data_IF_417951906702
#
_entry.id   IF_417951906702
#
_cell.length_a   1.000
_cell.length_b   1.000
_cell.length_c   1.000
_cell.angle_alpha   90.00
_cell.angle_beta   90.00
_cell.angle_gamma   90.00
#
_symmetry.space_group_name_H-M   'P 1'
#
loop_
_entity.id
_entity.type
_entity.pdbx_description
1 polymer ?
#
# COMPACT_ATOMS: atom_id res chain seq x y z
N UNK A 1 -11.77 11.14 4.34
CA UNK A 1 -10.14 11.25 4.19
C UNK A 1 -9.52 10.05 4.77
N UNK A 2 -8.94 9.70 4.53
CA UNK A 2 -8.04 8.87 4.69
C UNK A 2 -7.06 8.62 6.16
N UNK A 3 -7.15 7.90 7.56
CA UNK A 3 -6.73 8.47 8.60
C UNK A 3 -5.15 8.68 8.77
N UNK A 4 -4.53 8.23 8.07
CA UNK A 4 -3.20 8.64 8.10
C UNK A 4 -2.49 9.98 7.56
N UNK A 5 -2.98 9.95 6.00
CA UNK A 5 -3.27 11.21 5.55
C UNK A 5 -3.45 12.93 6.28
N UNK A 6 -5.08 12.20 7.03
CA UNK A 6 -5.24 13.50 7.85
C UNK A 6 -4.44 13.57 9.05
N UNK A 7 -4.06 12.80 9.42
CA UNK A 7 -3.08 12.35 11.08
C UNK A 7 -1.62 13.35 10.86
N UNK A 8 -1.11 12.92 8.97
CA UNK A 8 -0.02 13.75 9.03
C UNK A 8 -0.08 14.95 8.46
N UNK A 9 -0.83 15.99 7.80
CA UNK A 9 -1.30 16.67 7.95
C UNK A 9 -1.47 17.88 9.12
N UNK A 10 -2.33 17.33 10.58
CA UNK A 10 -2.14 17.85 11.34
C UNK A 10 -1.60 17.48 12.19
N UNK A 11 -0.11 17.13 11.60
CA UNK A 11 0.90 16.87 12.69
C UNK A 11 0.75 15.81 13.67
N UNK A 12 0.27 15.08 13.87
CA UNK A 12 -0.90 13.83 14.97
C UNK A 12 0.00 12.65 14.67
N UNK A 13 1.42 12.69 14.88
CA UNK A 13 2.78 11.63 15.14
C UNK A 13 1.93 10.35 16.37
N UNK A 14 0.89 10.80 16.90
CA UNK A 14 0.38 9.16 17.87
C UNK A 14 -0.46 9.07 17.18
N UNK A 15 -1.34 9.51 16.43
CA UNK A 15 -2.43 8.95 15.53
C UNK A 15 -2.38 8.05 14.10
N UNK A 16 -1.05 8.55 13.57
CA UNK A 16 -0.21 8.04 12.94
C UNK A 16 0.51 6.94 12.85
N UNK A 17 1.32 7.15 14.14
CA UNK A 17 1.64 5.67 14.88
C UNK A 17 0.96 4.63 15.09
N UNK A 18 -0.47 4.93 15.51
CA UNK A 18 -1.18 3.89 16.27
C UNK A 18 -1.95 3.43 14.57
N UNK A 19 -2.33 4.26 13.72
CA UNK A 19 -2.78 3.72 12.44
C UNK A 19 -1.66 2.38 11.72
N UNK A 20 -0.04 3.00 11.84
CA UNK A 20 1.02 2.28 11.28
C UNK A 20 0.72 1.20 12.06
N UNK A 21 0.79 1.02 13.65
CA UNK A 21 0.71 -0.35 14.05
C UNK A 21 -0.40 -1.57 13.68
N UNK A 22 -1.63 -0.95 13.56
CA UNK A 22 -2.83 -2.11 12.87
C UNK A 22 -2.28 -2.29 11.09
N UNK A 23 -1.51 -1.95 10.58
CA UNK A 23 -1.24 -2.16 8.92
C UNK A 23 -1.18 -3.64 9.02
N UNK A 24 -0.20 -4.44 9.73
CA UNK A 24 0.46 -5.36 9.73
C UNK A 24 -0.61 -6.54 9.37
N UNK A 25 -1.19 -6.36 10.76
CA UNK A 25 -2.80 -7.45 10.83
C UNK A 25 -3.66 -7.47 10.20
N UNK A 26 -4.46 -5.97 9.22
CA UNK A 26 -4.70 -6.02 8.41
C UNK A 26 -4.39 -6.41 7.00
N UNK A 27 -3.09 -6.30 6.60
CA UNK A 27 -2.20 -7.24 5.64
C UNK A 27 -2.45 -8.88 5.59
N UNK A 28 -1.95 -8.93 6.75
CA UNK A 28 -2.18 -10.73 7.10
C UNK A 28 -3.83 -10.98 7.11
N UNK A 29 -4.72 -10.37 7.39
CA UNK A 29 -6.09 -10.63 7.34
C UNK A 29 -6.81 -10.78 5.48
N UNK A 30 -5.64 -9.61 4.84
CA UNK A 30 -5.99 -9.83 3.56
C UNK A 30 -4.94 -10.79 2.94
N UNK A 31 -4.18 -11.17 3.40
CA UNK A 31 -3.33 -12.39 2.58
C UNK A 31 -4.14 -14.06 3.20
N UNK A 32 -4.85 -13.95 3.89
CA UNK A 32 -5.68 -15.46 4.54
C UNK A 32 -6.39 -15.30 3.80
N UNK A 33 -7.14 -13.91 3.35
CA UNK A 33 -8.59 -14.12 2.87
C UNK A 33 -8.15 -14.44 1.05
N UNK A 34 -7.36 -13.82 0.62
CA UNK A 34 -6.46 -14.49 -0.72
C UNK A 34 -6.45 -15.77 -0.65
N UNK A 35 -5.90 -16.29 0.24
CA UNK A 35 -5.78 -18.09 0.01
C UNK A 35 -6.62 -18.61 0.22
N UNK A 36 -8.19 -18.07 1.11
CA UNK A 36 -9.00 -18.58 1.80
C UNK A 36 -10.05 -19.06 0.09
N UNK A 37 -9.74 -17.74 -0.59
CA UNK A 37 -10.55 -17.30 -1.88
C UNK A 37 -9.55 -18.51 -2.91
N UNK A 38 -8.26 -18.47 -3.09
CA UNK A 38 -7.74 -19.45 -3.97
C UNK A 38 -7.86 -20.94 -3.87
N UNK A 39 -8.21 -21.23 -2.27
CA UNK A 39 -8.51 -22.75 -2.09
C UNK A 39 -10.06 -23.20 -2.77
N UNK A 40 -10.84 -22.40 -1.80
CA UNK A 40 -12.42 -22.30 -3.09
C UNK A 40 -12.31 -22.36 -4.22
N UNK A 41 -11.66 -21.41 -4.64
CA UNK A 41 -11.66 -21.57 -6.29
C UNK A 41 -11.14 -22.90 -7.10
N UNK A 42 -10.09 -23.17 -6.40
CA UNK A 42 -9.43 -24.50 -6.60
C UNK A 42 -10.20 -25.80 -6.29
N UNK A 43 -11.28 -25.58 -5.22
CA UNK A 43 -12.32 -26.46 -4.33
C UNK A 43 -13.10 -26.73 -6.44
N UNK A 44 -13.69 -25.23 -6.35
CA UNK A 44 -14.96 -24.93 -7.88
C UNK A 44 -14.06 -25.68 -8.98
N UNK A 45 -13.30 -25.48 -9.33
CA UNK A 45 -12.38 -25.78 -10.13
C UNK A 45 -12.79 -27.23 -10.72
N UNK A 46 -12.02 -28.25 -9.20
CA UNK A 46 -12.26 -29.70 -9.36
C UNK A 46 -14.12 -30.40 -9.68
N UNK A 47 -14.41 -29.64 -8.92
CA UNK A 47 -16.29 -30.11 -8.90
C UNK A 47 -16.42 -30.19 -10.63
N UNK A 48 -16.00 -28.62 -11.23
CA UNK A 48 -16.42 -28.82 -12.46
C UNK A 48 -15.56 -29.18 -13.27
N UNK A 49 -14.40 -30.26 -13.10
CA UNK A 49 -13.72 -30.87 -13.69
C UNK A 49 -12.45 -29.99 -14.57
N UNK A 50 -12.52 -29.18 -14.11
CA UNK A 50 -11.17 -27.92 -14.45
C UNK A 50 -9.94 -28.39 -14.11
N UNK A 51 -8.72 -27.97 -15.06
CA UNK A 51 -7.46 -28.90 -14.33
C UNK A 51 -6.91 -27.48 -13.58
N UNK A 52 -6.58 -27.68 -12.18
CA UNK A 52 -6.37 -27.06 -10.85
C UNK A 52 -5.34 -26.30 -11.11
N UNK A 53 -4.73 -26.24 -12.14
CA UNK A 53 -3.36 -24.93 -12.39
C UNK A 53 -3.67 -23.95 -13.42
N UNK A 54 -4.31 -22.27 -12.47
CA UNK A 54 -4.38 -21.54 -13.63
C UNK A 54 -5.70 -20.98 -13.61
N UNK A 55 -6.86 -21.52 -13.15
CA UNK A 55 -8.19 -21.36 -13.08
C UNK A 55 -8.28 -20.03 -12.33
N UNK A 56 -8.88 -19.28 -13.56
CA UNK A 56 -9.04 -17.80 -12.93
C UNK A 56 -10.80 -17.72 -12.70
N UNK A 57 -11.22 -16.35 -11.70
CA UNK A 57 -12.40 -16.29 -11.31
C UNK A 57 -13.60 -16.53 -12.38
N UNK A 58 -12.88 -15.88 -14.05
CA UNK A 58 -13.48 -15.20 -15.18
C UNK A 58 -13.87 -16.52 -15.57
N UNK A 59 -12.98 -17.79 -15.34
CA UNK A 59 -13.12 -18.74 -16.21
C UNK A 59 -13.82 -19.52 -15.39
N UNK A 60 -13.89 -19.57 -14.18
CA UNK A 60 -15.14 -20.29 -13.19
C UNK A 60 -16.27 -19.79 -13.58
N UNK A 61 -16.73 -18.79 -13.91
CA UNK A 61 -18.08 -17.69 -13.87
C UNK A 61 -18.62 -18.52 -15.21
N UNK A 62 -17.41 -18.38 -15.95
CA UNK A 62 -18.22 -19.21 -17.56
C UNK A 62 -18.92 -20.59 -16.96
N UNK A 63 -18.65 -21.23 -16.78
CA UNK A 63 -18.85 -22.55 -16.19
C UNK A 63 -20.50 -22.66 -15.37
N UNK A 64 -20.46 -21.48 -14.36
CA UNK A 64 -21.94 -21.70 -13.68
C UNK A 64 -23.07 -21.20 -14.12
N UNK A 65 -24.15 -21.35 -13.25
CA UNK A 65 -25.58 -20.68 -13.35
C UNK A 65 -25.35 -19.67 -13.62
N UNK A 66 -26.41 -18.73 -14.57
CA UNK A 66 -26.38 -17.57 -14.54
C UNK A 66 -26.07 -16.52 -13.28
N UNK A 67 -27.06 -16.67 -12.58
CA UNK A 67 -26.81 -16.19 -11.11
C UNK A 67 -25.77 -16.06 -10.52
N UNK A 68 -25.19 -17.30 -10.44
CA UNK A 68 -23.62 -17.78 -9.65
C UNK A 68 -22.75 -16.69 -10.49
N UNK A 69 -22.46 -16.27 -12.31
CA UNK A 69 -22.26 -16.16 -12.54
C UNK A 69 -21.84 -14.69 -12.43
N UNK A 70 -23.06 -13.99 -12.34
CA UNK A 70 -23.52 -12.48 -12.04
C UNK A 70 -22.63 -12.00 -10.63
N UNK A 71 -22.76 -13.02 -9.99
CA UNK A 71 -22.47 -12.82 -8.62
C UNK A 71 -21.06 -12.54 -8.32
N UNK A 72 -20.29 -13.93 -9.01
CA UNK A 72 -18.73 -13.65 -9.30
C UNK A 72 -17.93 -12.74 -9.82
N UNK A 73 -19.28 -11.91 -10.94
CA UNK A 73 -18.09 -10.98 -11.91
C UNK A 73 -18.83 -9.68 -11.33
N UNK A 74 -19.56 -9.63 -10.24
CA UNK A 74 -20.23 -8.40 -9.27
C UNK A 74 -18.70 -8.29 -8.12
N UNK A 75 -18.78 -9.45 -7.28
CA UNK A 75 -17.91 -9.67 -6.26
C UNK A 75 -15.98 -9.25 -6.96
N UNK A 76 -16.05 -9.75 -8.18
CA UNK A 76 -14.74 -9.55 -8.87
C UNK A 76 -14.61 -7.99 -9.23
N UNK A 77 -15.59 -7.39 -9.84
CA UNK A 77 -15.62 -6.03 -9.77
C UNK A 77 -14.91 -5.28 -8.67
N UNK A 78 -16.00 -5.33 -7.85
CA UNK A 78 -15.82 -4.94 -6.36
C UNK A 78 -14.51 -5.22 -5.71
N UNK A 79 -13.76 -6.47 -5.72
CA UNK A 79 -11.79 -6.34 -5.37
C UNK A 79 -11.54 -5.72 -5.84
N UNK A 80 -11.84 -5.09 -7.38
CA UNK A 80 -10.68 -4.99 -8.30
C UNK A 80 -10.69 -3.24 -8.00
N UNK A 81 -11.86 -2.46 -7.62
CA UNK A 81 -12.41 -1.16 -7.20
C UNK A 81 -11.64 -0.91 -6.80
N UNK A 82 -11.81 -1.96 -5.34
CA UNK A 82 -11.09 -1.72 -3.60
C UNK A 82 -9.58 -1.68 -3.75
N UNK A 83 -8.84 -2.21 -4.48
CA UNK A 83 -7.73 -2.62 -4.57
C UNK A 83 -7.12 -1.49 -5.19
N UNK A 84 -7.74 -1.17 -6.37
CA UNK A 84 -7.23 0.40 -7.17
C UNK A 84 -7.62 1.41 -5.91
N UNK A 85 -8.33 1.73 -5.21
CA UNK A 85 -8.95 2.65 -3.95
C UNK A 85 -7.51 2.58 -3.52
N UNK A 86 -6.96 1.15 -2.59
CA UNK A 86 -6.02 1.03 -2.05
C UNK A 86 -5.13 1.31 -2.32
N UNK A 87 -4.31 1.12 -3.36
CA UNK A 87 -3.41 1.70 -4.13
C UNK A 87 -3.34 3.02 -4.20
N UNK A 88 -4.39 3.72 -4.49
CA UNK A 88 -4.42 4.91 -5.16
C UNK A 88 -3.79 5.69 -2.96
N UNK A 89 -4.29 5.37 -2.22
CA UNK A 89 -4.39 5.55 -0.67
C UNK A 89 -3.11 5.84 -0.26
N UNK A 90 -2.17 4.10 -0.98
CA UNK A 90 -0.71 4.01 -0.01
C UNK A 90 -0.14 5.03 -1.24
N UNK A 91 0.29 5.11 -2.55
CA UNK A 91 0.88 6.06 -3.16
C UNK A 91 0.61 7.72 -2.73
N UNK A 92 -0.75 7.98 -2.59
CA UNK A 92 -0.64 9.41 -1.68
C UNK A 92 0.00 9.51 -0.25
N UNK A 93 0.10 8.50 0.65
CA UNK A 93 0.42 8.48 1.89
C UNK A 93 2.35 8.29 1.48
N UNK A 94 2.84 7.53 1.05
CA UNK A 94 4.11 7.74 0.37
C UNK A 94 4.41 8.57 -0.12
N UNK A 95 4.14 9.40 -1.06
CA UNK A 95 4.25 10.96 -1.39
C UNK A 95 4.19 12.11 -0.33
N UNK A 96 2.95 11.85 0.51
CA UNK A 96 3.45 12.38 1.79
C UNK A 96 4.39 12.46 2.67
N UNK A 97 4.87 11.15 2.84
CA UNK A 97 5.85 11.10 3.48
C UNK A 97 7.05 11.42 3.18
N UNK A 98 7.35 11.07 1.87
CA UNK A 98 8.32 11.69 1.04
C UNK A 98 8.48 12.49 0.73
N UNK A 99 7.72 13.69 0.96
CA UNK A 99 7.91 15.15 1.40
C UNK A 99 8.33 15.69 2.74
N UNK A 100 7.64 14.91 3.33
CA UNK A 100 7.59 15.23 4.95
C UNK A 100 9.43 15.27 5.43
N UNK A 101 9.92 13.88 4.43
CA UNK A 101 11.24 13.12 5.06
C UNK A 101 12.03 14.62 4.14
N UNK A 102 11.56 14.85 2.89
CA UNK A 102 12.61 15.94 2.32
C UNK A 102 12.91 17.60 2.67
N UNK A 103 11.65 17.65 3.19
CA UNK A 103 11.42 19.28 4.12
C UNK A 103 12.45 19.45 5.79
N UNK A 104 12.18 17.72 6.23
CA UNK A 104 12.85 17.97 7.42
C UNK A 104 14.50 17.76 6.86
N UNK A 105 14.72 17.03 6.00
CA UNK A 105 16.31 17.41 5.82
C UNK A 105 16.76 18.87 5.21
N UNK A 106 15.71 19.08 4.67
CA UNK A 106 15.83 20.87 4.10
C UNK A 106 16.39 21.54 5.50
N UNK A 107 15.55 21.58 6.29
CA UNK A 107 15.33 22.19 7.41
C UNK A 107 16.65 22.24 8.53
N UNK A 108 17.08 20.58 8.81
CA UNK A 108 18.13 20.18 9.58
C UNK A 108 19.11 20.55 8.63
N UNK A 109 19.42 20.92 7.36
CA UNK A 109 20.55 21.01 6.48
C UNK A 109 20.70 22.42 6.83
N UNK A 110 19.68 23.59 7.17
CA UNK A 110 19.69 24.75 6.79
C UNK A 110 19.98 24.86 8.44
N UNK A 111 19.37 24.13 9.49
CA UNK A 111 20.20 24.71 10.89
C UNK A 111 21.21 24.53 11.42
N UNK A 112 21.80 23.41 10.73
CA UNK A 112 23.20 22.46 10.98
C UNK A 112 24.23 23.02 9.84
N UNK A 113 24.35 23.87 8.96
CA UNK A 113 24.89 25.07 8.43
C UNK A 113 25.25 26.18 9.22
N UNK A 114 24.59 26.17 9.75
CA UNK A 114 24.89 27.82 11.24
C UNK A 114 25.62 27.90 11.77
N UNK A 115 25.78 26.05 12.09
CA UNK A 115 26.77 25.86 13.18
C UNK A 115 27.97 24.76 12.53
N UNK A 116 28.41 24.99 11.42
CA UNK A 116 29.30 24.33 10.52
C UNK A 116 30.14 25.64 10.95
N UNK A 117 31.76 24.58 11.51
CA UNK A 117 32.86 25.12 10.94
C UNK A 117 33.74 25.66 9.95
N UNK A 118 33.95 27.23 9.65
CA UNK A 118 34.30 27.41 8.43
C UNK A 118 35.71 26.27 8.14
N UNK A 119 35.33 25.61 6.93
CA UNK A 119 36.13 24.41 6.36
C UNK A 119 36.76 24.94 5.28
N UNK A 120 37.40 26.26 5.19
CA UNK A 120 38.67 26.95 4.70
C UNK A 120 39.53 28.09 5.92
N UNK A 121 40.20 27.27 6.48
CA UNK A 121 41.83 28.56 6.76
C UNK A 121 42.34 28.65 5.89
N UNK A 122 43.05 30.16 5.43
CA UNK A 122 43.99 30.75 4.42
C UNK A 122 45.13 29.72 4.24
N UNK A 123 44.94 28.52 3.24
CA UNK A 123 45.77 27.92 3.05
C UNK A 123 46.40 28.14 1.39
N UNK A 124 47.94 28.80 1.77
CA UNK A 124 48.96 29.22 1.34
C UNK A 124 49.17 30.44 0.52
N UNK A 125 49.57 31.39 1.71
CA UNK A 125 51.01 32.51 1.23
C UNK A 125 51.85 31.64 0.92
N UNK A 126 52.77 31.38 -0.10
CA UNK A 126 53.70 30.65 -0.39
C UNK A 126 54.55 32.61 -1.24
N UNK A 127 55.49 32.17 -0.91
CA UNK A 127 57.01 33.23 -0.79
C UNK A 127 56.83 33.53 -1.89
#
# INVERSE_FOLDING_TARGET
MTGLNAALLRGDLASGRAICAGQPALADALHTAADARGAAAAALARELGLAAAGVTLAALAERLAPDLQAEILAARTRLTALTSDLTAIQARNANLTAHLRSFFRGVLSELTAADAPPRYGPTGRRI
#
